data_IF_114525203841
#
_entry.id   IF_114525203841
#
_cell.length_a   1.000
_cell.length_b   1.000
_cell.length_c   1.000
_cell.angle_alpha   90.00
_cell.angle_beta   90.00
_cell.angle_gamma   90.00
#
_symmetry.space_group_name_H-M   'P 1'
#
loop_
_entity.id
_entity.type
_entity.pdbx_description
1 polymer ?
#
# COMPACT_ATOMS: atom_id res chain seq x y z
N UNK A 1 -14.56 -12.63 13.99
CA UNK A 1 -14.74 -10.52 14.51
C UNK A 1 -13.85 -9.84 14.08
N UNK A 2 -12.13 -10.51 14.45
CA UNK A 2 -11.26 -9.61 13.72
C UNK A 2 -11.53 -9.01 12.66
N UNK A 3 -11.65 -10.14 11.62
CA UNK A 3 -11.77 -9.40 10.03
C UNK A 3 -13.15 -8.18 10.20
N UNK A 4 -14.45 -8.52 10.37
CA UNK A 4 -15.02 -7.15 10.73
C UNK A 4 -14.17 -6.52 11.29
N UNK A 5 -14.03 -5.97 12.54
CA UNK A 5 -13.24 -5.10 13.15
C UNK A 5 -12.52 -4.31 11.68
N UNK A 6 -11.71 -5.35 11.07
CA UNK A 6 -10.43 -4.29 10.15
C UNK A 6 -11.22 -3.17 9.32
N UNK A 7 -13.28 -4.26 8.78
CA UNK A 7 -13.82 -3.79 7.83
C UNK A 7 -14.96 -2.09 8.23
N UNK A 8 -15.11 -2.52 9.47
CA UNK A 8 -15.79 -1.75 10.58
C UNK A 8 -15.36 -0.37 11.16
N UNK A 9 -14.10 -0.95 11.49
CA UNK A 9 -13.58 0.48 12.16
C UNK A 9 -14.37 0.16 14.09
N UNK A 10 -15.13 -0.71 14.49
CA UNK A 10 -15.26 -0.97 15.64
C UNK A 10 -15.55 -2.53 15.39
N UNK A 11 -16.00 -2.77 16.88
CA UNK A 11 -16.67 -4.06 17.09
C UNK A 11 -17.55 -4.52 17.02
N UNK A 12 -17.93 -4.61 15.87
CA UNK A 12 -19.23 -4.77 15.82
C UNK A 12 -19.70 -6.17 14.81
N UNK A 13 -21.24 -6.30 14.03
CA UNK A 13 -21.48 -7.25 12.97
C UNK A 13 -21.84 -8.61 13.31
N UNK A 14 -22.06 -9.91 12.16
CA UNK A 14 -22.21 -10.53 12.82
C UNK A 14 -21.07 -12.02 12.35
N UNK A 15 -20.75 -12.43 13.06
CA UNK A 15 -19.95 -14.16 12.86
C UNK A 15 -20.87 -15.22 12.27
N UNK A 16 -20.65 -15.98 11.02
CA UNK A 16 -21.67 -17.08 10.95
C UNK A 16 -20.47 -18.40 11.13
N UNK A 17 -20.79 -19.35 12.06
CA UNK A 17 -19.88 -20.66 12.56
C UNK A 17 -20.62 -21.60 11.74
N UNK A 18 -19.87 -22.06 10.82
CA UNK A 18 -20.27 -23.65 10.64
C UNK A 18 -19.79 -25.01 10.48
N UNK A 19 -19.76 -25.94 10.52
CA UNK A 19 -19.10 -27.15 10.99
C UNK A 19 -18.75 -27.35 11.99
N UNK A 20 -19.40 -26.72 13.24
CA UNK A 20 -18.86 -27.36 14.88
C UNK A 20 -19.20 -28.58 14.82
N UNK A 21 -18.29 -28.84 15.62
CA UNK A 21 -18.29 -30.18 16.49
C UNK A 21 -19.21 -30.04 17.39
N UNK A 22 -19.58 -31.33 17.95
CA UNK A 22 -20.42 -31.30 19.53
C UNK A 22 -19.77 -30.86 20.46
N UNK A 23 -18.47 -30.51 20.62
CA UNK A 23 -18.00 -30.13 21.59
C UNK A 23 -18.07 -29.01 21.59
N UNK A 24 -17.38 -28.36 20.67
CA UNK A 24 -17.50 -26.69 20.31
C UNK A 24 -19.09 -25.65 20.48
N UNK A 25 -19.75 -27.08 19.94
CA UNK A 25 -21.35 -26.30 20.63
C UNK A 25 -21.53 -26.09 21.73
N UNK A 26 -21.54 -27.16 22.32
CA UNK A 26 -21.45 -27.30 23.94
C UNK A 26 -20.47 -26.27 24.41
N UNK A 27 -19.59 -25.98 23.88
CA UNK A 27 -18.83 -24.85 24.55
C UNK A 27 -19.30 -22.99 24.33
N UNK A 28 -19.80 -23.12 23.28
CA UNK A 28 -20.21 -22.52 22.71
C UNK A 28 -21.38 -22.09 23.60
N UNK A 29 -22.66 -22.83 24.02
CA UNK A 29 -23.28 -23.33 24.64
C UNK A 29 -23.30 -22.33 26.35
N UNK A 30 -22.15 -23.17 26.76
CA UNK A 30 -21.77 -22.93 28.03
C UNK A 30 -21.24 -20.92 27.88
N UNK A 31 -20.78 -20.97 27.25
CA UNK A 31 -20.64 -19.14 26.80
C UNK A 31 -21.58 -18.41 26.71
N UNK A 32 -22.72 -18.58 25.94
CA UNK A 32 -23.66 -17.63 25.67
C UNK A 32 -24.63 -17.94 26.23
N UNK A 33 -24.75 -19.06 26.90
CA UNK A 33 -25.92 -19.45 28.09
C UNK A 33 -27.13 -19.99 27.16
N UNK A 34 -26.81 -20.79 26.21
CA UNK A 34 -27.61 -21.05 25.28
C UNK A 34 -27.56 -22.45 24.86
N UNK A 35 -28.18 -23.12 24.24
CA UNK A 35 -28.17 -24.38 23.67
C UNK A 35 -28.03 -24.55 21.55
N UNK A 36 -27.34 -24.66 21.68
CA UNK A 36 -26.49 -24.89 19.96
C UNK A 36 -26.58 -26.51 19.33
N UNK A 37 -26.78 -27.30 20.21
CA UNK A 37 -26.68 -28.68 19.80
C UNK A 37 -27.51 -29.20 18.62
N UNK A 38 -28.20 -28.86 18.24
CA UNK A 38 -29.31 -29.09 17.10
C UNK A 38 -28.78 -27.89 16.24
N UNK A 39 -28.16 -26.84 16.16
CA UNK A 39 -28.17 -26.10 14.68
C UNK A 39 -26.81 -26.63 14.06
N UNK A 40 -26.84 -26.22 12.82
CA UNK A 40 -25.91 -26.85 11.85
C UNK A 40 -25.38 -25.31 11.61
N UNK A 41 -25.71 -24.20 11.53
CA UNK A 41 -24.89 -22.72 11.54
C UNK A 41 -25.79 -22.02 12.77
N UNK A 42 -24.10 -21.36 13.20
CA UNK A 42 -24.85 -20.57 14.56
C UNK A 42 -24.46 -19.43 14.11
N UNK A 43 -25.21 -17.99 14.55
CA UNK A 43 -24.62 -17.07 14.11
C UNK A 43 -24.13 -16.04 15.41
N UNK A 44 -23.76 -15.68 15.31
CA UNK A 44 -23.00 -15.02 16.70
C UNK A 44 -22.83 -13.40 16.17
N UNK A 45 -23.76 -12.21 16.99
CA UNK A 45 -23.67 -11.09 16.91
C UNK A 45 -22.47 -10.41 17.73
N UNK A 46 -21.99 -9.40 17.71
CA UNK A 46 -21.47 -8.54 18.19
C UNK A 46 -21.86 -7.80 19.31
N UNK A 47 -23.11 -7.96 19.46
CA UNK A 47 -24.07 -6.95 20.45
C UNK A 47 -24.39 -8.33 21.52
N UNK A 48 -24.22 -9.89 21.15
CA UNK A 48 -24.40 -10.79 21.68
C UNK A 48 -23.51 -11.11 22.77
N UNK A 49 -22.00 -10.67 22.00
CA UNK A 49 -20.69 -11.07 22.76
C UNK A 49 -20.65 -9.67 23.58
N UNK A 50 -20.81 -8.69 23.16
CA UNK A 50 -21.02 -7.54 24.52
C UNK A 50 -21.51 -7.58 25.79
N UNK A 51 -22.81 -8.21 25.49
CA UNK A 51 -24.03 -8.41 26.44
C UNK A 51 -23.53 -9.75 27.49
N UNK A 52 -22.37 -11.00 26.95
CA UNK A 52 -21.81 -11.99 27.53
C UNK A 52 -21.11 -11.38 28.41
N UNK A 53 -20.10 -10.89 27.61
CA UNK A 53 -18.50 -9.82 28.16
C UNK A 53 -19.80 -9.15 29.64
N UNK A 54 -20.13 -8.15 29.42
CA UNK A 54 -20.92 -7.42 30.40
C UNK A 54 -21.38 -8.05 31.52
N UNK A 55 -21.93 -9.10 31.57
CA UNK A 55 -22.64 -10.06 32.41
C UNK A 55 -21.35 -10.86 33.28
N UNK A 56 -20.44 -11.29 32.82
CA UNK A 56 -19.21 -11.82 33.23
C UNK A 56 -18.47 -11.30 34.63
N UNK A 57 -17.78 -12.31 34.58
CA UNK A 57 -16.53 -11.71 35.55
C UNK A 57 -15.34 -10.31 35.01
N UNK A 58 -15.37 -10.67 34.02
CA UNK A 58 -14.59 -9.43 32.83
C UNK A 58 -15.80 -8.38 32.55
N UNK A 59 -16.73 -8.06 32.86
CA UNK A 59 -17.16 -6.48 32.45
C UNK A 59 -16.41 -5.53 32.39
N UNK A 60 -15.23 -5.40 33.21
CA UNK A 60 -14.50 -3.87 32.30
C UNK A 60 -13.66 -4.50 31.36
N UNK A 61 -13.41 -5.38 30.68
CA UNK A 61 -13.26 -5.51 29.69
C UNK A 61 -13.66 -5.16 28.18
N UNK A 62 -12.96 -5.04 27.16
CA UNK A 62 -13.58 -4.64 25.73
C UNK A 62 -13.05 -5.83 25.13
N UNK A 63 -13.95 -5.94 24.14
CA UNK A 63 -13.45 -7.22 23.05
C UNK A 63 -12.27 -7.27 22.36
N UNK A 64 -12.39 -5.46 22.10
CA UNK A 64 -11.06 -4.83 21.25
C UNK A 64 -9.83 -5.85 21.92
N UNK A 65 -9.92 -4.98 23.41
CA UNK A 65 -8.28 -5.54 23.82
C UNK A 65 -8.35 -6.78 24.80
N UNK A 66 -9.58 -7.82 24.40
CA UNK A 66 -9.24 -9.03 24.44
C UNK A 66 -8.84 -9.92 23.20
N UNK A 67 -9.27 -9.37 22.07
CA UNK A 67 -8.53 -9.71 20.41
C UNK A 67 -6.99 -9.29 20.52
N UNK A 68 -6.91 -8.09 20.75
CA UNK A 68 -5.54 -7.62 20.77
C UNK A 68 -4.32 -8.39 21.71
N UNK A 69 -4.98 -8.87 23.31
CA UNK A 69 -4.27 -9.64 23.66
C UNK A 69 -4.08 -10.56 23.24
N UNK A 70 -5.14 -11.45 22.65
CA UNK A 70 -5.21 -12.92 21.93
C UNK A 70 -4.22 -13.18 20.60
N UNK A 71 -4.29 -12.14 19.95
CA UNK A 71 -3.53 -12.15 18.73
C UNK A 71 -1.91 -11.43 19.29
N UNK A 72 -1.74 -10.74 19.85
CA UNK A 72 -0.37 -10.39 20.45
C UNK A 72 0.04 -8.66 19.77
N UNK A 73 -1.18 -8.43 19.11
CA UNK A 73 -0.75 -7.31 18.00
C UNK A 73 -2.18 -6.48 17.96
N UNK A 74 -1.82 -4.98 17.54
CA UNK A 74 -2.96 -4.02 17.76
C UNK A 74 -4.03 -4.52 16.73
N UNK A 75 -5.90 -4.34 16.60
CA UNK A 75 -6.62 -4.36 16.14
C UNK A 75 -5.99 -3.08 15.12
N UNK A 76 -6.30 -3.31 13.78
CA UNK A 76 -5.59 -2.49 12.59
C UNK A 76 -7.13 -2.19 11.55
N UNK A 77 -7.62 -1.24 11.30
CA UNK A 77 -8.77 -0.65 10.73
C UNK A 77 -8.21 -0.50 9.02
N UNK A 78 -8.61 -0.86 8.11
CA UNK A 78 -8.17 -1.58 6.57
C UNK A 78 -8.36 0.15 6.25
N UNK A 79 -9.41 0.90 6.07
CA UNK A 79 -9.31 1.99 5.86
C UNK A 79 -8.09 3.08 6.14
N UNK A 80 -7.63 3.08 7.68
CA UNK A 80 -6.65 3.85 8.35
C UNK A 80 -5.32 3.53 7.51
N UNK A 81 -5.22 2.16 7.59
CA UNK A 81 -3.88 1.89 6.64
C UNK A 81 -3.99 2.43 5.28
N UNK A 82 -4.81 2.20 4.30
CA UNK A 82 -4.88 2.91 2.79
C UNK A 82 -5.28 4.11 2.75
N UNK A 83 -5.12 4.74 3.80
CA UNK A 83 -5.31 6.44 4.14
C UNK A 83 -3.45 6.59 4.62
N UNK A 84 -2.70 6.18 5.17
CA UNK A 84 -1.82 6.28 5.75
C UNK A 84 -0.96 5.55 4.47
N UNK A 85 -1.17 4.68 3.67
CA UNK A 85 -0.16 4.15 2.62
C UNK A 85 -0.89 4.79 1.31
N UNK A 86 -1.81 5.64 1.15
CA UNK A 86 -1.57 6.85 -0.07
C UNK A 86 -0.64 8.11 0.67
N UNK A 87 -1.05 8.67 2.16
CA UNK A 87 -0.39 9.59 2.09
C UNK A 87 1.33 9.42 2.32
N UNK A 88 1.95 8.15 2.87
CA UNK A 88 3.18 7.85 2.19
C UNK A 88 3.68 8.34 0.90
N UNK A 89 2.69 7.21 -0.31
CA UNK A 89 3.00 7.57 -1.37
C UNK A 89 3.25 9.04 -1.94
N UNK A 90 1.95 10.15 -1.68
CA UNK A 90 1.87 11.10 -1.81
C UNK A 90 3.08 12.14 -0.88
N UNK A 91 3.13 11.75 0.01
CA UNK A 91 4.85 12.51 0.69
C UNK A 91 5.71 11.93 -0.34
N UNK A 92 6.17 10.73 -0.62
CA UNK A 92 7.56 10.38 -1.44
C UNK A 92 7.51 10.96 -2.60
N UNK A 93 6.50 11.26 -3.65
CA UNK A 93 6.64 11.75 -4.86
C UNK A 93 6.81 13.48 -4.42
N UNK A 94 6.22 13.85 -3.69
CA UNK A 94 5.82 15.36 -3.10
C UNK A 94 7.81 15.25 -3.14
N UNK A 95 8.21 14.57 -2.32
CA UNK A 95 9.88 15.04 -2.10
C UNK A 95 10.59 14.72 -3.59
N UNK A 96 10.07 14.03 -4.36
CA UNK A 96 10.86 14.20 -5.49
C UNK A 96 10.66 15.38 -6.25
N UNK A 97 9.51 15.50 -6.78
CA UNK A 97 9.39 16.48 -7.01
C UNK A 97 9.89 17.77 -6.91
N UNK A 98 10.28 18.36 -5.44
CA UNK A 98 10.60 19.23 -4.95
C UNK A 98 12.20 19.22 -5.34
N UNK A 99 12.68 17.77 -5.22
CA UNK A 99 14.60 17.46 -5.42
C UNK A 99 14.74 17.71 -6.97
N UNK A 100 13.76 17.81 -8.36
CA UNK A 100 13.90 17.76 -9.46
C UNK A 100 13.98 19.67 -9.49
N UNK A 101 15.25 19.88 -10.18
CA UNK A 101 16.12 21.11 -10.47
C UNK A 101 15.20 21.47 -11.49
N UNK A 102 15.35 20.68 -12.42
CA UNK A 102 14.64 21.37 -14.25
C UNK A 102 13.34 21.26 -13.75
N UNK A 103 12.48 22.35 -14.81
CA UNK A 103 10.95 22.06 -15.11
C UNK A 103 10.17 21.16 -16.08
N UNK A 104 11.09 20.50 -16.88
CA UNK A 104 10.44 19.92 -18.21
C UNK A 104 10.80 18.58 -17.66
N UNK A 105 11.45 18.16 -17.00
CA UNK A 105 12.04 17.02 -15.73
C UNK A 105 10.57 16.51 -14.72
N UNK A 106 10.45 18.16 -13.60
CA UNK A 106 9.33 17.96 -12.54
C UNK A 106 8.27 18.09 -13.46
N UNK A 107 7.56 19.04 -14.92
CA UNK A 107 6.39 18.53 -15.87
C UNK A 107 6.13 17.19 -15.93
N UNK A 108 7.15 16.84 -16.31
CA UNK A 108 7.10 15.31 -17.04
C UNK A 108 6.85 14.12 -16.02
N UNK A 109 7.67 14.32 -14.77
CA UNK A 109 7.07 13.25 -13.67
C UNK A 109 5.59 13.67 -13.12
N UNK A 110 5.73 15.16 -13.05
CA UNK A 110 3.87 15.65 -12.49
C UNK A 110 2.82 14.69 -13.43
N UNK A 111 2.69 15.11 -14.88
CA UNK A 111 1.73 14.46 -15.75
C UNK A 111 1.73 12.72 -15.71
N UNK A 112 3.26 12.18 -15.55
CA UNK A 112 3.06 10.81 -15.26
C UNK A 112 1.78 10.18 -14.18
N UNK A 113 2.61 10.81 -12.83
CA UNK A 113 1.49 10.82 -12.16
C UNK A 113 0.13 11.24 -11.86
N UNK A 114 -0.17 12.00 -12.29
CA UNK A 114 -1.59 12.48 -12.20
C UNK A 114 -2.19 12.43 -13.58
N UNK A 115 -1.83 11.87 -14.41
CA UNK A 115 -2.45 11.45 -15.85
C UNK A 115 -2.33 10.33 -15.59
N UNK A 116 -1.84 9.52 -15.03
CA UNK A 116 -1.30 8.47 -15.24
C UNK A 116 -0.99 7.59 -17.02
N UNK A 117 -0.17 8.61 -17.57
CA UNK A 117 0.02 8.69 -18.73
C UNK A 117 1.27 6.50 -18.92
N UNK A 118 1.73 6.86 -19.78
CA UNK A 118 2.77 5.91 -19.86
C UNK A 118 4.21 5.49 -18.94
N UNK A 119 4.16 4.44 -18.19
CA UNK A 119 5.53 4.97 -17.18
C UNK A 119 4.98 4.58 -15.89
N UNK A 120 3.38 5.14 -15.86
CA UNK A 120 2.86 5.20 -14.27
C UNK A 120 2.92 3.59 -13.78
N UNK A 121 2.73 2.99 -14.34
CA UNK A 121 2.38 1.08 -13.99
C UNK A 121 3.66 0.84 -13.44
N UNK A 122 4.66 1.00 -14.31
CA UNK A 122 6.23 0.76 -13.79
C UNK A 122 6.81 1.40 -13.04
N UNK A 123 6.30 3.09 -12.33
CA UNK A 123 6.82 3.58 -11.19
C UNK A 123 5.71 2.99 -10.02
N UNK A 124 4.90 3.11 -10.60
CA UNK A 124 4.18 2.48 -9.43
C UNK A 124 4.71 1.11 -8.49
N UNK A 125 5.03 0.16 -9.72
CA UNK A 125 5.24 -1.30 -9.21
C UNK A 125 6.82 -1.03 -8.42
N UNK A 126 7.84 -0.07 -9.15
CA UNK A 126 8.94 -0.04 -8.49
C UNK A 126 8.90 1.07 -6.86
N UNK A 127 7.92 1.48 -6.91
CA UNK A 127 7.89 2.36 -5.73
C UNK A 127 7.09 1.13 -4.49
N UNK A 128 6.76 0.17 -4.72
CA UNK A 128 6.03 -1.12 -3.67
C UNK A 128 7.45 -1.58 -3.61
N UNK A 129 7.73 -2.45 -4.56
CA UNK A 129 9.40 -2.62 -4.61
C UNK A 129 10.72 -2.65 -3.89
N UNK A 130 11.06 -1.04 -4.22
CA UNK A 130 12.17 -0.78 -3.86
C UNK A 130 12.37 0.90 -4.06
N UNK A 131 11.28 1.80 -3.18
CA UNK A 131 11.41 3.06 -3.65
C UNK A 131 12.55 3.75 -3.80
N UNK A 132 14.11 3.36 -2.60
CA UNK A 132 15.02 3.71 -3.11
C UNK A 132 15.29 3.62 -4.68
N UNK A 133 15.83 2.99 -4.98
CA UNK A 133 16.05 2.33 -6.46
C UNK A 133 14.98 3.50 -7.25
N UNK A 134 13.50 3.52 -7.46
CA UNK A 134 12.99 4.23 -7.91
C UNK A 134 13.65 6.01 -7.82
N UNK A 135 13.96 5.95 -6.57
CA UNK A 135 14.46 7.54 -6.55
C UNK A 135 15.84 7.78 -7.30
N UNK A 136 16.23 6.72 -6.97
CA UNK A 136 17.79 7.56 -8.25
C UNK A 136 17.41 6.77 -9.95
N UNK A 137 16.29 5.96 -9.87
CA UNK A 137 16.12 6.11 -11.31
C UNK A 137 15.34 7.23 -12.00
N UNK A 138 14.55 8.00 -11.60
CA UNK A 138 13.74 9.40 -11.59
C UNK A 138 14.75 10.17 -11.27
N UNK A 139 16.03 10.66 -10.57
CA UNK A 139 17.19 11.26 -10.53
C UNK A 139 17.68 11.37 -11.90
N UNK A 140 18.19 9.90 -12.42
CA UNK A 140 18.80 9.92 -13.69
C UNK A 140 17.69 10.29 -14.74
N UNK A 141 17.17 9.71 -14.68
CA UNK A 141 16.00 10.22 -15.85
C UNK A 141 15.32 11.69 -15.99
N UNK A 142 15.04 12.46 -14.82
CA UNK A 142 14.71 13.88 -14.95
C UNK A 142 16.10 14.86 -15.32
N UNK A 143 17.26 14.30 -14.95
CA UNK A 143 18.67 15.17 -15.18
C UNK A 143 18.52 14.62 -16.90
N UNK A 144 18.27 13.73 -17.49
CA UNK A 144 18.55 13.15 -18.97
C UNK A 144 17.66 14.18 -19.46
N UNK A 145 16.68 14.13 -19.02
CA UNK A 145 15.54 14.93 -19.69
C UNK A 145 16.06 16.63 -19.81
N UNK A 146 16.57 17.00 -18.90
CA UNK A 146 17.21 18.46 -18.88
C UNK A 146 18.40 18.74 -19.77
N UNK A 147 19.10 17.39 -19.85
CA UNK A 147 20.14 17.56 -20.30
C UNK A 147 19.61 17.26 -21.92
N UNK A 148 18.72 16.62 -22.69
CA UNK A 148 17.99 16.24 -23.77
C UNK A 148 17.62 18.00 -24.11
N UNK A 149 16.78 18.48 -23.77
CA UNK A 149 16.46 19.29 -24.00
C UNK A 149 17.54 20.69 -24.81
N UNK A 150 18.97 20.82 -23.80
CA UNK A 150 19.92 21.62 -24.08
C UNK A 150 20.23 21.14 -25.76
N UNK A 151 20.53 19.75 -25.76
CA UNK A 151 20.66 18.98 -26.75
C UNK A 151 19.73 19.67 -28.45
N UNK A 152 18.38 19.33 -27.63
CA UNK A 152 17.80 19.75 -28.87
C UNK A 152 17.32 21.46 -29.15
N UNK A 153 18.00 22.39 -28.40
CA UNK A 153 18.02 23.77 -28.90
C UNK A 153 19.55 23.72 -29.36
N UNK A 154 20.36 23.49 -29.28
CA UNK A 154 21.43 23.34 -29.80
C UNK A 154 22.21 22.20 -31.11
N UNK A 155 20.89 21.84 -31.28
CA UNK A 155 20.74 20.72 -32.58
C UNK A 155 22.23 19.84 -32.60
N UNK A 156 22.43 19.43 -31.41
CA UNK A 156 23.63 19.04 -30.89
C UNK A 156 23.40 16.94 -30.80
N UNK A 157 24.18 16.54 -31.81
CA UNK A 157 23.77 14.81 -31.35
C UNK A 157 24.97 14.64 -30.72
N UNK A 158 24.54 12.94 -29.14
CA UNK A 158 25.55 12.58 -28.94
C UNK A 158 25.35 11.12 -28.83
N UNK A 159 26.36 10.63 -28.70
CA UNK A 159 26.53 9.07 -28.30
C UNK A 159 25.62 8.00 -27.54
N UNK A 160 24.64 7.99 -27.20
CA UNK A 160 23.97 7.17 -25.90
C UNK A 160 24.81 6.59 -25.23
N UNK A 161 25.89 5.81 -25.03
CA UNK A 161 26.79 5.48 -24.01
C UNK A 161 27.58 7.02 -23.43
N UNK A 162 27.77 8.32 -24.38
CA UNK A 162 28.39 9.16 -24.10
C UNK A 162 27.45 9.70 -22.96
N UNK A 163 26.24 10.03 -23.61
CA UNK A 163 24.99 10.70 -22.45
C UNK A 163 24.53 9.96 -21.33
N UNK A 164 24.68 8.65 -21.25
CA UNK A 164 24.43 7.64 -20.24
C UNK A 164 25.52 8.10 -19.24
N UNK A 165 26.35 8.19 -19.67
CA UNK A 165 27.57 8.15 -18.60
C UNK A 165 27.99 9.69 -18.24
N UNK A 166 27.62 10.27 -18.63
CA UNK A 166 27.46 12.11 -18.19
C UNK A 166 26.16 12.10 -17.46
N UNK A 167 25.51 11.67 -17.75
CA UNK A 167 24.22 11.86 -16.60
C UNK A 167 23.86 10.56 -15.48
N UNK A 168 24.42 9.73 -15.54
CA UNK A 168 24.32 8.73 -14.56
C UNK A 168 26.23 7.64 -13.84
N UNK A 169 26.90 8.02 -14.58
CA UNK A 169 28.64 7.38 -14.51
C UNK A 169 28.58 6.35 -15.26
N UNK A 170 27.42 5.78 -15.79
CA UNK A 170 27.37 4.24 -16.24
C UNK A 170 26.63 4.26 -17.88
N UNK A 171 28.13 4.04 -18.95
CA UNK A 171 27.57 3.77 -20.00
C UNK A 171 26.24 3.32 -20.73
N UNK A 172 26.18 2.28 -19.96
CA UNK A 172 24.75 1.39 -20.08
C UNK A 172 23.72 1.55 -19.43
N UNK A 173 23.22 2.65 -18.31
CA UNK A 173 22.35 2.74 -17.63
C UNK A 173 20.90 2.74 -18.87
N UNK A 174 21.21 3.57 -19.99
CA UNK A 174 20.00 3.67 -21.07
C UNK A 174 19.83 2.69 -22.06
N UNK A 175 20.65 1.89 -21.90
CA UNK A 175 20.70 0.48 -23.26
C UNK A 175 19.35 -0.14 -22.91
N UNK A 176 18.85 -0.23 -24.04
CA UNK A 176 17.47 -1.01 -24.60
C UNK A 176 16.92 -2.09 -23.48
N UNK A 177 15.98 -1.76 -23.09
CA UNK A 177 15.48 -2.54 -21.91
C UNK A 177 15.50 -2.27 -20.83
N UNK A 178 16.46 -1.72 -20.35
CA UNK A 178 16.71 -1.04 -18.95
C UNK A 178 15.41 0.09 -18.12
N UNK A 179 15.22 -0.06 -17.34
CA UNK A 179 13.94 0.42 -16.60
C UNK A 179 14.21 2.30 -16.76
N UNK A 180 15.69 3.30 -16.73
CA UNK A 180 15.86 4.04 -16.89
C UNK A 180 15.27 4.38 -18.44
N UNK A 181 16.08 3.50 -19.54
CA UNK A 181 15.62 4.11 -20.84
C UNK A 181 13.69 3.93 -21.22
N UNK A 182 13.68 2.72 -20.56
CA UNK A 182 11.39 2.90 -20.66
C UNK A 182 11.34 4.27 -20.45
N UNK A 183 11.70 4.77 -19.17
CA UNK A 183 11.48 6.43 -18.61
C UNK A 183 11.63 7.40 -19.17
N UNK A 184 12.74 7.37 -19.98
CA UNK A 184 13.30 8.16 -20.69
C UNK A 184 12.66 8.51 -22.11
N UNK A 185 12.48 7.31 -22.64
CA UNK A 185 11.65 7.52 -24.09
C UNK A 185 10.17 7.80 -23.91
N UNK A 186 9.82 7.71 -22.99
CA UNK A 186 8.08 8.17 -23.06
C UNK A 186 8.30 9.58 -22.65
N UNK A 187 9.11 10.57 -22.46
CA UNK A 187 9.87 11.93 -22.70
C UNK A 187 9.66 12.39 -24.05
N UNK A 188 10.29 11.63 -24.80
CA UNK A 188 10.42 11.64 -26.63
C UNK A 188 9.29 11.79 -27.01
#
# INVERSE_FOLDING_TARGET
>A
MRDKYAGLGHFGGTAMLTSLSREEKSQLGGFFQRDYTSNKTITISADLMKKCLESSKFAGLTWELILETYFGEPLQVKKEIELAESKRREDYFAEILESISDESGREWLRSILEEKKEGYLLITQLYKESPEELRSILTYVTTGIAKLKVFQDKKQKELLAVFSANVTGNPHYFDEGKTGEKLLFNYL
#
